data_IF_206276017486
#
_entry.id   IF_206276017486
#
_cell.length_a   1.000
_cell.length_b   1.000
_cell.length_c   1.000
_cell.angle_alpha   90.00
_cell.angle_beta   90.00
_cell.angle_gamma   90.00
#
_symmetry.space_group_name_H-M   'P 1'
#
loop_
_entity.id
_entity.type
_entity.pdbx_description
1 polymer ?
#
# COMPACT_ATOMS: atom_id res chain seq x y z
N UNK A 1 -9.39 8.52 11.40
CA UNK A 1 -9.81 6.79 10.81
C UNK A 1 -10.22 7.15 9.19
N UNK A 2 -9.78 6.22 8.11
CA UNK A 2 -10.34 6.80 7.08
C UNK A 2 -12.12 6.14 6.55
N UNK A 3 -12.95 7.17 6.23
CA UNK A 3 -13.90 6.63 6.40
C UNK A 3 -14.27 5.28 5.24
N UNK A 4 -14.00 5.42 4.48
CA UNK A 4 -14.21 4.15 3.65
C UNK A 4 -12.50 3.30 3.38
N UNK A 5 -12.38 2.34 4.06
CA UNK A 5 -11.54 1.35 4.19
C UNK A 5 -11.63 -0.21 3.47
N UNK A 6 -11.09 -0.49 2.39
CA UNK A 6 -11.28 -2.12 1.45
C UNK A 6 -10.68 -2.97 2.73
N UNK A 7 -11.23 -4.13 2.09
CA UNK A 7 -10.85 -4.98 3.08
C UNK A 7 -9.12 -5.21 2.46
N UNK A 8 -8.36 -5.74 3.72
CA UNK A 8 -6.97 -5.27 3.67
C UNK A 8 -6.78 -7.15 4.11
N UNK A 9 -5.70 -7.78 3.09
CA UNK A 9 -5.04 -9.17 3.36
C UNK A 9 -3.90 -8.82 3.55
N UNK A 10 -2.81 -9.94 4.00
CA UNK A 10 -1.65 -9.99 4.03
C UNK A 10 -1.77 -10.70 2.61
N UNK A 11 -0.16 -10.73 2.01
CA UNK A 11 -0.45 -11.51 0.61
C UNK A 11 -0.10 -12.98 0.65
N UNK A 12 0.34 -13.28 2.25
CA UNK A 12 0.68 -14.70 2.35
C UNK A 12 -0.77 -15.56 2.00
N UNK A 13 -1.41 -14.80 1.96
CA UNK A 13 -3.39 -15.47 2.18
C UNK A 13 -4.06 -15.37 1.32
N UNK A 14 -3.03 -15.02 0.39
CA UNK A 14 -4.16 -14.11 -1.13
C UNK A 14 -3.14 -15.35 -2.26
N UNK A 15 -3.51 -15.72 -3.39
CA UNK A 15 -3.06 -16.57 -4.13
C UNK A 15 -3.12 -15.12 -5.36
N UNK A 16 -1.68 -14.82 -5.14
CA UNK A 16 -1.45 -13.41 -6.21
C UNK A 16 -0.93 -13.64 -7.03
N UNK A 17 -0.33 -14.74 -7.65
CA UNK A 17 -0.22 -15.52 -9.02
C UNK A 17 -1.78 -15.17 -9.90
N UNK A 18 -2.28 -15.90 -9.66
CA UNK A 18 -3.76 -15.55 -9.82
C UNK A 18 -4.25 -14.26 -10.33
N UNK A 19 -4.00 -12.92 -9.37
CA UNK A 19 -3.69 -11.91 -9.36
C UNK A 19 -2.71 -11.03 -10.53
N UNK A 20 -2.12 -12.14 -11.44
CA UNK A 20 -0.94 -11.99 -12.17
C UNK A 20 0.46 -10.43 -11.43
N UNK A 21 0.41 -10.72 -10.07
CA UNK A 21 1.29 -10.56 -9.22
C UNK A 21 2.72 -11.52 -9.33
N UNK A 22 3.84 -11.01 -9.23
CA UNK A 22 4.79 -11.69 -8.44
C UNK A 22 5.50 -11.28 -7.11
N UNK A 23 5.76 -12.75 -6.78
CA UNK A 23 6.64 -12.06 -5.24
C UNK A 23 7.19 -10.82 -4.76
N UNK A 24 7.66 -10.49 -5.95
CA UNK A 24 8.56 -9.24 -5.65
C UNK A 24 7.61 -8.51 -5.71
N UNK A 25 6.55 -8.38 -6.27
CA UNK A 25 5.26 -7.21 -6.28
C UNK A 25 4.73 -7.16 -4.81
N UNK A 26 4.22 -8.40 -4.40
CA UNK A 26 3.86 -7.92 -3.15
C UNK A 26 4.42 -8.15 -1.85
N UNK A 27 5.70 -8.03 -2.41
CA UNK A 27 6.91 -7.88 -0.85
C UNK A 27 7.77 -6.84 -1.11
N UNK A 28 7.05 -6.06 -2.19
CA UNK A 28 8.12 -4.46 -1.81
C UNK A 28 6.55 -3.37 -2.03
N UNK A 29 5.58 -3.67 -2.82
CA UNK A 29 4.54 -2.62 -2.94
C UNK A 29 3.14 -3.37 -2.43
N UNK A 30 2.59 -2.44 -1.80
CA UNK A 30 0.80 -2.30 -1.55
C UNK A 30 0.29 -2.25 -2.70
N UNK A 31 -0.76 -2.76 -2.83
CA UNK A 31 -1.57 -3.23 -4.10
C UNK A 31 -2.86 -2.71 -3.74
N UNK A 32 -3.65 -2.08 -4.36
CA UNK A 32 -4.76 -1.51 -5.04
C UNK A 32 -5.54 -1.94 -5.89
N UNK A 33 -6.31 -2.89 -5.80
CA UNK A 33 -7.37 -3.79 -6.73
C UNK A 33 -8.84 -3.51 -6.80
N UNK A 34 -9.11 -2.84 -7.28
CA UNK A 34 -10.66 -1.48 -7.83
C UNK A 34 -11.42 -2.26 -8.74
N UNK A 35 -12.12 -2.88 -9.74
CA UNK A 35 -13.05 -2.62 -10.80
C UNK A 35 -11.90 -3.59 -12.13
N UNK A 36 -10.98 -3.97 -12.09
CA UNK A 36 -9.57 -4.27 -12.71
C UNK A 36 -8.78 -3.43 -12.86
N UNK A 37 -8.87 -2.43 -12.36
CA UNK A 37 -7.60 -1.50 -12.38
C UNK A 37 -6.71 -2.01 -10.73
N UNK A 38 -5.06 -1.81 -11.05
CA UNK A 38 -4.34 -2.09 -10.27
C UNK A 38 -3.61 -0.77 -10.21
N UNK A 39 -3.52 0.00 -8.78
CA UNK A 39 -2.70 1.11 -8.44
C UNK A 39 -1.78 0.58 -7.68
N UNK A 40 0.01 0.48 -7.68
CA UNK A 40 0.51 0.15 -6.68
C UNK A 40 1.34 1.62 -6.51
N UNK A 41 2.19 0.75 -4.90
CA UNK A 41 2.72 2.00 -4.02
C UNK A 41 2.41 2.97 -3.80
N UNK A 42 2.60 4.14 -4.20
CA UNK A 42 1.92 5.48 -3.52
C UNK A 42 0.94 5.64 -4.46
N UNK A 43 0.46 5.04 -5.49
CA UNK A 43 -0.86 5.48 -6.97
C UNK A 43 -1.88 4.34 -5.87
N UNK A 44 -1.34 3.50 -5.26
CA UNK A 44 -1.98 3.03 -4.54
C UNK A 44 -2.89 3.35 -3.65
N UNK A 45 -2.20 4.07 -2.70
CA UNK A 45 -2.69 4.82 -1.51
C UNK A 45 -3.63 6.53 -1.98
N UNK A 46 -2.78 6.99 -3.30
CA UNK A 46 -3.49 7.79 -3.71
C UNK A 46 -4.75 7.41 -4.04
N UNK A 47 -5.24 6.06 -4.80
CA UNK A 47 -6.36 5.74 -4.97
C UNK A 47 -7.09 5.65 -3.68
N UNK A 48 -6.86 5.42 -2.69
CA UNK A 48 -7.29 4.68 -1.73
C UNK A 48 -8.01 6.33 -1.35
N UNK A 49 -7.11 7.24 -1.22
CA UNK A 49 -7.28 8.63 -0.88
C UNK A 49 -8.70 9.49 -2.04
N UNK A 50 -8.45 8.58 -2.92
CA UNK A 50 -9.79 9.30 -4.27
C UNK A 50 -10.78 8.67 -4.05
N UNK A 51 -10.73 7.33 -3.25
CA UNK A 51 -12.20 6.33 -2.56
C UNK A 51 -12.86 7.22 -1.86
N UNK A 52 -12.16 8.33 -0.95
CA UNK A 52 -12.82 8.89 0.15
C UNK A 52 -14.06 9.81 -0.45
N UNK A 53 -15.22 9.71 0.43
CA UNK A 53 -16.25 10.85 0.23
C UNK A 53 -15.99 12.13 0.84
N UNK A 54 -14.45 12.60 1.26
CA UNK A 54 -14.33 13.85 1.89
C UNK A 54 -13.91 14.30 0.69
N UNK A 55 -14.18 15.68 0.22
CA UNK A 55 -13.75 16.20 -0.89
C UNK A 55 -11.98 16.26 -0.49
N UNK A 56 -11.59 17.10 0.85
CA UNK A 56 -9.87 17.30 1.01
C UNK A 56 -9.13 15.72 1.10
N UNK A 57 -9.95 14.72 1.15
CA UNK A 57 -8.92 12.93 1.00
C UNK A 57 -9.05 13.07 -0.56
N UNK A 58 -10.26 13.37 -1.43
CA UNK A 58 -9.76 13.04 -3.01
C UNK A 58 -9.00 14.03 -3.55
N UNK A 59 -8.76 15.46 -3.38
CA UNK A 59 -7.74 15.99 -3.57
C UNK A 59 -6.66 15.71 -2.88
N UNK A 60 -6.43 15.42 -2.19
CA UNK A 60 -4.97 14.82 -1.65
C UNK A 60 -4.69 13.35 -2.31
N UNK A 61 -5.30 12.39 -2.67
CA UNK A 61 -5.38 11.46 -3.42
C UNK A 61 -4.61 12.22 -5.21
N UNK A 62 -5.56 12.99 -5.55
CA UNK A 62 -4.86 13.74 -6.86
C UNK A 62 -3.60 14.13 -6.82
N UNK A 63 -3.43 14.66 -5.60
CA UNK A 63 -1.75 15.73 -5.51
C UNK A 63 -1.05 14.54 -5.31
N UNK A 64 -0.76 13.27 -4.88
CA UNK A 64 0.24 12.29 -5.03
C UNK A 64 0.28 11.92 -6.38
N UNK A 65 -0.57 12.03 -7.74
CA UNK A 65 -0.06 11.26 -8.63
C UNK A 65 0.17 13.30 -9.53
N UNK A 66 0.34 14.06 -9.38
CA UNK A 66 0.73 14.90 -10.15
C UNK A 66 1.80 15.48 -10.34
N UNK A 67 2.48 15.45 -11.40
CA UNK A 67 3.82 16.50 -10.68
C UNK A 67 3.72 17.54 -10.45
N UNK A 68 4.97 18.11 -9.98
CA UNK A 68 5.85 17.45 -9.28
C UNK A 68 5.69 16.78 -8.08
N UNK A 69 4.79 16.60 -7.67
CA UNK A 69 4.00 16.23 -5.56
C UNK A 69 4.76 14.91 -5.73
N UNK A 70 4.03 14.15 -7.17
CA UNK A 70 4.21 12.33 -7.40
C UNK A 70 5.67 11.78 -7.16
N UNK A 71 6.85 12.81 -7.71
CA UNK A 71 8.21 12.28 -7.31
C UNK A 71 8.37 12.45 -6.06
N UNK A 72 7.91 13.28 -5.35
CA UNK A 72 8.12 12.84 -3.75
C UNK A 72 7.00 12.41 -2.87
N UNK A 73 6.12 11.88 -3.55
CA UNK A 73 5.25 11.15 -2.89
C UNK A 73 5.44 9.36 -3.21
N UNK A 74 6.33 9.00 -4.60
CA UNK A 74 7.04 8.10 -4.89
C UNK A 74 8.35 8.08 -3.96
N UNK A 75 9.04 9.12 -3.79
CA UNK A 75 10.76 8.64 -2.68
C UNK A 75 9.48 8.66 -1.54
N UNK A 76 9.24 9.32 -1.11
CA UNK A 76 8.35 9.21 0.47
C UNK A 76 7.95 7.77 0.70
N UNK A 77 6.90 7.12 -0.27
CA UNK A 77 6.80 6.36 -0.70
C UNK A 77 8.08 4.67 -0.39
N UNK A 78 8.82 4.91 -1.13
CA UNK A 78 10.10 4.39 -1.23
C UNK A 78 11.04 4.19 0.59
N UNK A 79 10.95 5.44 0.45
CA UNK A 79 11.40 5.31 1.71
C UNK A 79 10.55 4.39 2.91
N UNK A 80 9.64 4.84 3.32
CA UNK A 80 8.36 4.19 4.20
C UNK A 80 8.55 2.69 4.03
N UNK A 81 8.64 2.39 2.64
CA UNK A 81 8.73 0.75 2.26
C UNK A 81 9.74 -0.06 2.75
N UNK A 82 11.25 0.91 2.45
CA UNK A 82 12.39 0.58 3.33
C UNK A 82 12.30 0.44 4.62
N UNK A 83 12.09 1.51 5.47
CA UNK A 83 11.86 0.97 6.63
C UNK A 83 10.78 0.55 7.63
N UNK A 84 9.76 0.07 6.64
CA UNK A 84 8.71 -0.69 7.51
C UNK A 84 8.65 -1.17 8.78
N UNK A 85 10.11 -2.14 8.77
CA UNK A 85 10.08 -2.59 9.83
C UNK A 85 10.54 -2.37 10.76
N UNK A 86 10.23 -0.94 10.96
CA UNK A 86 10.31 -0.21 11.63
C UNK A 86 9.41 0.68 12.11
N UNK A 87 8.20 0.76 11.42
CA UNK A 87 6.80 1.49 11.98
C UNK A 87 6.22 0.67 13.15
N UNK A 88 5.54 1.53 13.53
CA UNK A 88 5.27 0.83 15.14
C UNK A 88 3.62 0.41 14.10
N UNK A 89 2.96 -0.46 14.76
CA UNK A 89 1.88 -1.05 13.78
C UNK A 89 2.17 -2.36 13.14
N UNK A 90 3.17 -3.38 13.03
CA UNK A 90 3.41 -4.64 13.78
C UNK A 90 2.81 -5.62 14.33
N UNK A 91 1.63 -6.06 14.23
CA UNK A 91 1.03 -6.89 15.51
C UNK A 91 1.84 -7.85 16.10
N UNK A 92 2.50 -7.47 17.17
CA UNK A 92 3.29 -8.52 17.57
C UNK A 92 3.23 -10.19 17.37
N UNK A 93 2.04 -10.56 17.06
CA UNK A 93 1.50 -12.07 16.70
C UNK A 93 2.31 -12.53 15.33
N UNK A 94 2.61 -11.50 14.22
CA UNK A 94 3.51 -12.04 12.99
C UNK A 94 5.05 -11.63 13.18
N UNK A 95 5.52 -11.72 14.67
CA UNK A 95 7.19 -11.76 14.48
C UNK A 95 7.42 -13.24 14.73
N UNK A 96 7.84 -13.51 13.11
CA UNK A 96 8.35 -15.24 13.48
C UNK A 96 9.53 -15.50 14.14
N UNK A 97 9.53 -16.59 15.00
CA UNK A 97 10.07 -16.95 15.97
C UNK A 97 11.69 -17.13 15.29
N UNK A 98 12.70 -16.44 15.88
CA UNK A 98 13.96 -16.82 15.17
C UNK A 98 14.54 -18.25 15.65
N UNK A 99 15.05 -18.93 14.52
CA UNK A 99 15.62 -20.20 14.25
C UNK A 99 16.10 -20.37 15.47
N UNK A 100 16.07 -21.51 16.44
CA UNK A 100 17.25 -21.40 17.84
C UNK A 100 17.82 -22.48 17.34
N UNK A 101 19.67 -21.65 16.94
CA UNK A 101 20.56 -22.98 16.42
C UNK A 101 20.87 -24.11 17.07
#
# INVERSE_FOLDING_TARGET
>A
MLPVFPESQPWQWVDYESLGLTRHDVTHYVWLLVDGRRDSGHAAVAALFRAQRTVGWRFLGHLLVTPPFSWAAAMAYALIARFRHRLPGGTPACAMPRPTA
#
